data_IF_246487541726
#
_entry.id   IF_246487541726
#
_cell.length_a   1.000
_cell.length_b   1.000
_cell.length_c   1.000
_cell.angle_alpha   90.00
_cell.angle_beta   90.00
_cell.angle_gamma   90.00
#
_symmetry.space_group_name_H-M   'P 1'
#
loop_
_entity.id
_entity.type
_entity.pdbx_description
1 polymer ?
#
# COMPACT_ATOMS: atom_id res chain seq x y z
N UNK A 1 45.54 -24.89 -0.17
CA UNK A 1 45.13 -24.00 0.50
C UNK A 1 44.45 -22.60 0.26
N UNK A 2 43.07 -22.98 -0.49
CA UNK A 2 42.01 -22.12 -1.22
C UNK A 2 41.12 -21.83 -0.49
N UNK A 3 40.90 -20.71 0.29
CA UNK A 3 39.22 -20.44 0.58
C UNK A 3 38.50 -20.31 -0.45
N UNK A 4 37.06 -20.69 -0.74
CA UNK A 4 36.27 -20.70 -1.25
C UNK A 4 35.14 -19.83 -0.73
N UNK A 5 35.56 -18.67 -0.98
CA UNK A 5 33.26 -17.40 -0.77
C UNK A 5 32.82 -18.25 0.71
N UNK A 6 32.98 -17.36 1.52
CA UNK A 6 31.24 -17.04 2.06
C UNK A 6 31.30 -15.72 1.96
N UNK A 7 30.05 -15.23 0.88
CA UNK A 7 29.50 -14.18 0.70
C UNK A 7 28.09 -14.73 1.31
N UNK A 8 28.32 -14.70 2.20
CA UNK A 8 26.76 -15.02 3.21
C UNK A 8 25.95 -13.85 3.30
N UNK A 9 25.45 -13.59 2.03
CA UNK A 9 23.84 -12.56 2.07
C UNK A 9 22.93 -13.15 2.43
N UNK A 10 22.70 -13.47 3.69
CA UNK A 10 21.64 -13.82 4.43
C UNK A 10 20.83 -12.79 4.96
N UNK A 11 20.88 -11.48 3.90
CA UNK A 11 19.37 -10.50 4.23
C UNK A 11 18.31 -11.36 3.89
N UNK A 12 18.01 -12.99 4.27
CA UNK A 12 16.51 -12.96 4.28
C UNK A 12 15.33 -12.02 4.85
N UNK A 13 15.26 -10.95 4.37
CA UNK A 13 14.12 -9.91 4.81
C UNK A 13 13.32 -10.88 4.24
N UNK A 14 12.57 -10.88 5.78
CA UNK A 14 11.24 -11.36 6.43
C UNK A 14 10.21 -10.34 5.51
N UNK A 15 10.24 -10.43 4.22
CA UNK A 15 9.37 -9.57 3.50
C UNK A 15 7.92 -10.68 3.64
N UNK A 16 7.19 -10.21 4.52
CA UNK A 16 5.94 -10.74 4.22
C UNK A 16 5.00 -10.83 3.34
N UNK A 17 5.48 -12.07 2.17
CA UNK A 17 5.20 -11.81 0.87
C UNK A 17 3.78 -12.03 0.58
N UNK A 18 3.06 -10.56 -0.51
CA UNK A 18 1.61 -10.60 -0.44
C UNK A 18 1.13 -12.26 -1.29
N UNK A 19 0.71 -12.94 -0.61
CA UNK A 19 -0.05 -14.06 -0.71
C UNK A 19 -1.60 -13.90 -1.47
N UNK A 20 -1.75 -14.85 -2.85
CA UNK A 20 -3.34 -14.49 -3.17
C UNK A 20 -3.75 -13.73 -3.89
N UNK A 21 -4.80 -13.31 -3.76
CA UNK A 21 -5.48 -12.44 -4.30
C UNK A 21 -5.04 -10.77 -3.35
N UNK A 22 -4.58 -11.03 -2.79
CA UNK A 22 -4.15 -9.50 -1.99
C UNK A 22 -2.45 -8.89 -3.02
N UNK A 23 -2.10 -10.04 -3.46
CA UNK A 23 -0.92 -9.56 -4.64
C UNK A 23 -1.95 -8.21 -5.87
N UNK A 24 -3.49 -8.64 -5.75
CA UNK A 24 -3.74 -7.55 -6.74
C UNK A 24 -3.92 -6.18 -6.20
N UNK A 25 -3.83 -6.45 -5.02
CA UNK A 25 -4.35 -4.78 -4.04
C UNK A 25 -3.92 -4.01 -4.21
N UNK A 26 -2.85 -3.18 -4.48
CA UNK A 26 -2.17 -2.32 -5.02
C UNK A 26 -2.85 -1.81 -6.82
N UNK A 27 -2.97 -2.76 -7.62
CA UNK A 27 -3.39 -2.94 -9.04
C UNK A 27 -4.76 -1.77 -8.62
N UNK A 28 -5.16 -2.91 -7.93
CA UNK A 28 -6.97 -2.05 -7.99
C UNK A 28 -7.45 -1.37 -7.17
N UNK A 29 -6.28 -0.42 -6.08
CA UNK A 29 -6.37 1.19 -5.61
C UNK A 29 -6.06 1.74 -6.63
N UNK A 30 -4.97 1.64 -7.70
CA UNK A 30 -4.64 2.42 -8.30
C UNK A 30 -5.90 2.47 -9.36
N UNK A 31 -6.40 1.37 -10.38
CA UNK A 31 -7.54 1.33 -10.88
C UNK A 31 -8.44 1.92 -10.22
N UNK A 32 -9.29 2.11 -9.08
CA UNK A 32 -10.39 2.50 -8.30
C UNK A 32 -10.20 3.96 -8.59
N UNK A 33 -8.85 4.68 -8.35
CA UNK A 33 -8.29 6.00 -8.63
C UNK A 33 -8.85 6.50 -10.12
N UNK A 34 -8.09 5.65 -10.79
CA UNK A 34 -8.17 5.93 -12.23
C UNK A 34 -10.16 6.34 -12.70
N UNK A 35 -11.01 5.35 -11.95
CA UNK A 35 -11.77 4.96 -12.58
C UNK A 35 -13.13 5.63 -11.82
N UNK A 36 -13.05 5.22 -10.71
CA UNK A 36 -13.49 6.05 -10.07
C UNK A 36 -14.58 7.64 -10.58
N UNK A 37 -13.22 8.59 -10.25
CA UNK A 37 -13.65 10.15 -10.46
C UNK A 37 -15.03 10.11 -11.88
N UNK A 38 -14.51 8.99 -12.71
CA UNK A 38 -15.31 9.17 -13.91
C UNK A 38 -17.21 8.85 -13.53
N UNK A 39 -17.02 7.68 -12.66
CA UNK A 39 -18.20 7.80 -12.38
C UNK A 39 -19.03 8.87 -10.99
N UNK A 40 -17.97 9.04 -10.36
CA UNK A 40 -18.59 10.04 -9.24
C UNK A 40 -18.85 11.54 -9.79
N UNK A 41 -17.84 12.15 -10.87
CA UNK A 41 -18.35 13.17 -11.48
C UNK A 41 -19.37 13.73 -11.42
N UNK A 42 -20.64 13.14 -12.39
CA UNK A 42 -21.75 13.29 -13.04
C UNK A 42 -22.40 13.13 -11.88
N UNK A 43 -22.16 12.61 -10.71
CA UNK A 43 -23.50 13.14 -9.58
C UNK A 43 -22.81 13.72 -8.42
N UNK A 44 -21.54 13.75 -8.64
CA UNK A 44 -20.95 15.29 -7.13
C UNK A 44 -21.71 16.58 -7.19
N UNK A 45 -22.51 16.92 -6.70
CA UNK A 45 -22.94 18.00 -6.45
C UNK A 45 -22.45 19.07 -5.76
N UNK A 46 -20.74 18.59 -5.42
CA UNK A 46 -19.99 19.49 -4.76
C UNK A 46 -18.66 18.81 -5.16
N UNK A 47 -17.19 19.56 -5.29
CA UNK A 47 -16.21 19.06 -4.75
C UNK A 47 -16.06 18.22 -3.83
N UNK A 48 -16.39 18.73 -2.90
CA UNK A 48 -15.94 18.36 -1.43
C UNK A 48 -15.91 16.50 -1.24
N UNK A 49 -16.99 16.07 -2.37
CA UNK A 49 -17.45 15.07 -2.40
C UNK A 49 -15.99 13.73 -2.93
N UNK A 50 -15.27 14.94 -3.96
CA UNK A 50 -14.38 14.14 -4.24
C UNK A 50 -13.08 14.02 -3.89
N UNK A 51 -12.72 15.27 -3.02
CA UNK A 51 -12.22 15.39 -2.00
C UNK A 51 -12.10 14.39 -0.92
N UNK A 52 -13.30 14.48 -0.49
CA UNK A 52 -13.86 13.12 0.94
C UNK A 52 -13.19 11.91 0.57
N UNK A 53 -13.87 11.34 -0.87
CA UNK A 53 -13.18 9.94 -1.75
C UNK A 53 -12.11 10.26 -1.76
N UNK A 54 -11.32 10.90 -2.18
CA UNK A 54 -9.39 10.62 -2.60
C UNK A 54 -9.00 10.36 -1.47
N UNK A 55 -9.53 10.73 -0.04
CA UNK A 55 -8.65 10.70 1.13
C UNK A 55 -9.08 9.82 2.10
N UNK A 56 -9.87 9.29 1.92
CA UNK A 56 -10.73 7.84 2.12
C UNK A 56 -10.32 6.94 1.91
N UNK A 57 -10.59 6.62 0.25
CA UNK A 57 -9.73 6.27 -0.01
C UNK A 57 -8.33 5.17 0.25
N UNK A 58 -7.64 6.55 -0.03
CA UNK A 58 -6.10 6.14 1.02
C UNK A 58 -6.07 5.87 2.15
N UNK A 59 -6.84 6.42 2.90
CA UNK A 59 -7.25 5.82 4.66
C UNK A 59 -7.45 4.52 4.45
N UNK A 60 -8.53 3.98 4.04
CA UNK A 60 -8.66 2.61 4.19
C UNK A 60 -7.94 1.79 3.29
N UNK A 61 -7.24 2.09 2.41
CA UNK A 61 -6.23 1.14 1.67
C UNK A 61 -5.01 1.25 2.16
N UNK A 62 -4.70 2.08 3.52
CA UNK A 62 -3.33 2.30 4.19
C UNK A 62 -3.66 1.05 4.84
N UNK A 63 -4.88 1.83 5.69
CA UNK A 63 -5.50 1.03 7.16
C UNK A 63 -5.66 -0.91 6.69
N UNK A 64 -5.89 -0.90 5.73
CA UNK A 64 -6.01 -2.66 5.11
C UNK A 64 -4.52 -3.55 4.93
N UNK A 65 -3.85 -2.39 4.12
CA UNK A 65 -2.49 -3.02 3.95
C UNK A 65 -1.28 -2.77 5.29
N UNK A 66 -1.85 -2.14 6.49
CA UNK A 66 -1.08 -1.75 7.60
C UNK A 66 -1.63 -3.10 8.43
N UNK A 67 -2.68 -3.74 8.14
CA UNK A 67 -3.12 -4.65 8.51
C UNK A 67 -2.98 -6.14 8.46
N UNK A 68 -2.96 -5.96 7.05
CA UNK A 68 -2.51 -7.11 6.58
C UNK A 68 -1.02 -7.68 6.55
N UNK A 69 -0.61 -6.55 6.01
CA UNK A 69 1.16 -6.53 5.26
C UNK A 69 2.11 -5.86 6.50
N UNK A 70 3.69 -5.92 6.41
CA UNK A 70 4.76 -5.31 6.70
C UNK A 70 4.21 -3.73 5.98
N UNK A 71 4.14 -2.52 6.59
CA UNK A 71 4.10 -1.11 5.79
C UNK A 71 5.01 -0.95 4.79
N UNK A 72 4.87 -0.56 3.56
CA UNK A 72 5.92 -0.48 2.59
C UNK A 72 5.37 0.31 1.74
N UNK A 73 5.90 0.82 0.76
CA UNK A 73 5.88 1.55 0.31
C UNK A 73 5.10 1.56 -1.32
N UNK A 74 5.23 0.20 -1.52
CA UNK A 74 4.34 -0.17 -2.79
C UNK A 74 2.94 0.55 -2.99
N UNK A 75 1.79 0.41 -1.63
CA UNK A 75 0.53 0.35 -2.35
C UNK A 75 0.50 1.82 -2.23
N UNK A 76 1.37 3.34 -1.07
CA UNK A 76 1.11 4.52 -1.21
C UNK A 76 1.36 4.87 -2.93
N UNK A 77 2.18 4.32 -3.23
CA UNK A 77 2.81 4.91 -4.24
C UNK A 77 2.12 4.76 -5.23
N UNK A 78 1.32 3.17 -5.57
CA UNK A 78 0.30 2.72 -7.00
C UNK A 78 -1.06 3.88 -6.60
N UNK A 79 -1.74 4.36 -5.28
CA UNK A 79 -2.68 4.88 -4.82
C UNK A 79 -2.43 6.12 -5.73
N UNK A 80 -0.91 7.05 -4.89
CA UNK A 80 -0.66 8.19 -5.28
C UNK A 80 -0.98 8.34 -7.06
N UNK A 81 0.21 7.30 -7.84
CA UNK A 81 0.03 6.86 -9.02
C UNK A 81 -1.23 6.67 -9.94
N UNK A 82 -2.34 5.94 -9.20
CA UNK A 82 -3.44 6.52 -9.88
C UNK A 82 -4.27 7.23 -9.82
N UNK A 83 -4.01 8.48 -8.26
CA UNK A 83 -5.05 9.81 -8.39
C UNK A 83 -4.52 10.24 -9.58
N UNK A 84 -2.77 10.29 -9.89
CA UNK A 84 -2.10 11.01 -10.55
C UNK A 84 -2.47 10.98 -12.24
N UNK A 85 -2.75 9.96 -12.52
CA UNK A 85 -3.58 9.36 -13.64
C UNK A 85 -4.69 10.34 -13.90
N UNK A 86 -5.50 10.15 -12.75
CA UNK A 86 -6.85 10.73 -12.41
C UNK A 86 -6.95 11.92 -12.79
N UNK A 87 -5.88 12.61 -12.21
CA UNK A 87 -5.57 14.18 -12.20
C UNK A 87 -5.82 14.98 -13.61
N UNK A 88 -4.45 13.91 -14.68
CA UNK A 88 -4.65 14.15 -15.70
C UNK A 88 -6.00 14.11 -16.79
N UNK A 89 -6.62 13.26 -16.44
CA UNK A 89 -8.08 12.91 -17.04
C UNK A 89 -9.00 14.01 -16.35
N UNK A 90 -9.49 14.08 -15.44
CA UNK A 90 -10.72 14.44 -14.86
C UNK A 90 -10.58 16.43 -13.91
N UNK A 91 -8.73 16.50 -13.43
CA UNK A 91 -9.22 17.78 -12.56
C UNK A 91 -7.93 18.39 -13.20
N UNK A 92 -7.80 19.76 -12.21
CA UNK A 92 -6.98 20.73 -12.65
C UNK A 92 -5.70 19.98 -11.88
N UNK A 93 -4.94 21.02 -12.52
CA UNK A 93 -3.34 21.09 -12.39
C UNK A 93 -3.26 21.26 -10.97
N UNK A 94 -3.47 22.34 -10.33
CA UNK A 94 -3.45 22.51 -8.52
C UNK A 94 -4.07 21.28 -8.54
N UNK A 95 -4.72 19.87 -8.47
CA UNK A 95 -5.06 19.41 -7.56
C UNK A 95 -3.72 17.94 -7.53
N UNK A 96 -3.14 18.37 -8.23
CA UNK A 96 -1.46 17.33 -7.72
C UNK A 96 -1.13 17.19 -6.55
N UNK A 97 -1.48 18.21 -4.92
CA UNK A 97 -0.97 18.50 -4.17
C UNK A 97 -1.74 17.31 -3.22
N UNK A 98 -3.18 16.69 -3.67
CA UNK A 98 -3.79 15.41 -3.40
C UNK A 98 -2.93 14.43 -3.88
N UNK A 99 -2.42 14.11 -5.15
CA UNK A 99 -1.10 12.97 -5.23
C UNK A 99 -0.53 12.67 -3.96
N UNK A 100 0.42 13.89 -3.50
CA UNK A 100 1.42 13.79 -2.66
C UNK A 100 0.44 13.49 -1.14
N UNK A 101 -0.61 14.06 -0.85
CA UNK A 101 -1.52 13.63 0.06
C UNK A 101 -1.95 12.23 0.29
N UNK A 102 -2.46 11.68 -0.46
CA UNK A 102 -2.65 10.31 -1.14
C UNK A 102 -1.63 9.61 -0.09
N UNK A 103 -0.22 9.68 -0.49
CA UNK A 103 0.61 8.94 -0.66
C UNK A 103 0.60 8.91 0.84
N UNK A 104 1.16 9.84 1.73
CA UNK A 104 1.47 10.24 2.94
C UNK A 104 0.08 9.85 3.79
N UNK A 105 -1.26 9.92 3.47
CA UNK A 105 -2.30 9.50 4.11
C UNK A 105 -2.32 8.39 4.10
N UNK A 106 -2.20 7.23 2.73
CA UNK A 106 -2.31 5.89 3.03
C UNK A 106 -0.89 5.48 3.64
N UNK A 107 0.03 5.52 3.44
CA UNK A 107 1.44 5.39 4.23
C UNK A 107 1.37 5.43 6.20
N UNK A 108 1.03 6.64 6.15
CA UNK A 108 0.55 6.94 7.64
C UNK A 108 -0.70 6.44 8.47
N UNK A 109 -1.39 5.91 7.39
CA UNK A 109 -2.57 4.93 8.19
C UNK A 109 -2.00 3.41 8.12
N UNK A 110 -1.43 2.79 7.09
CA UNK A 110 -0.77 1.74 7.04
C UNK A 110 0.50 1.74 7.77
N UNK A 111 1.14 2.63 8.76
CA UNK A 111 1.69 2.77 9.54
C UNK A 111 1.49 2.47 11.10
N UNK A 112 -0.09 3.22 11.20
CA UNK A 112 -0.46 3.03 12.41
C UNK A 112 -0.89 1.53 12.68
N UNK A 113 -1.71 1.28 11.24
CA UNK A 113 -2.46 -0.11 11.62
C UNK A 113 -1.39 -1.22 11.75
N UNK A 114 -0.11 -0.90 11.31
CA UNK A 114 0.79 -1.67 12.01
C UNK A 114 1.41 -2.15 13.25
N UNK A 115 1.02 -1.16 13.73
CA UNK A 115 1.30 -1.00 15.43
C UNK A 115 0.15 -1.66 15.99
N UNK A 116 -0.71 -1.81 15.78
CA UNK A 116 -2.16 -2.73 16.61
C UNK A 116 -1.79 -3.77 15.79
N UNK A 117 -1.24 -4.22 14.70
CA UNK A 117 -1.17 -5.87 14.32
C UNK A 117 -0.23 -6.74 15.53
N UNK A 118 -0.85 -7.69 15.98
CA UNK A 118 0.16 -8.51 17.12
C UNK A 118 0.91 -9.37 16.07
N UNK A 119 2.33 -8.77 16.31
CA UNK A 119 2.96 -9.86 15.77
C UNK A 119 2.96 -11.30 16.53
N UNK A 120 2.58 -12.36 14.62
CA UNK A 120 2.39 -13.76 15.23
C UNK A 120 3.62 -14.50 15.97
N UNK A 121 3.81 -15.26 17.26
CA UNK A 121 4.41 -15.75 17.91
C UNK A 121 5.76 -16.29 16.66
N UNK A 122 7.34 -15.91 16.99
CA UNK A 122 8.10 -16.47 16.60
C UNK A 122 8.24 -18.25 16.55
N UNK A 123 8.00 -19.03 15.12
CA UNK A 123 7.96 -20.48 15.34
C UNK A 123 9.42 -21.06 16.10
N UNK A 124 9.22 -21.07 17.38
CA UNK A 124 10.22 -21.88 17.44
C UNK A 124 10.91 -23.06 16.85
N UNK A 125 12.20 -22.99 15.99
CA UNK A 125 12.65 -24.43 15.21
C UNK A 125 12.72 -25.08 16.37
N UNK A 126 11.55 -26.18 16.53
CA UNK A 126 12.50 -27.21 16.96
C UNK A 126 13.28 -28.68 16.22
N UNK A 127 14.78 -27.89 16.91
CA UNK A 127 15.97 -28.75 16.35
C UNK A 127 15.28 -30.12 16.58
N UNK A 128 15.09 -30.68 15.16
CA UNK A 128 15.16 -32.33 15.81
C UNK A 128 16.26 -32.57 15.44
N UNK A 129 17.03 -32.69 16.72
CA UNK A 129 18.32 -33.98 16.48
C UNK A 129 17.89 -34.91 16.75
N UNK A 130 17.39 -35.99 15.56
CA UNK A 130 17.18 -36.96 15.56
C UNK A 130 18.62 -37.78 15.12
N UNK A 131 19.25 -38.07 16.47
CA UNK A 131 20.30 -39.61 16.38
C UNK A 131 20.52 -40.37 15.19
#
# INVERSE_FOLDING_TARGET
MTDPGEHTDEQSEDTADREGWLKALPYAVFALYVIAPALLIPVAGTPWLLVGFIFTVAAIAGLVDGYCFRPSWTLPLSAAGGFWVAKILYFNDGTFIYALGVAVVSALCAWLMSLVRKQPAPVSSTSSAQV
#
